data_IF_921138686593
#
_entry.id   IF_921138686593
#
_cell.length_a   1.000
_cell.length_b   1.000
_cell.length_c   1.000
_cell.angle_alpha   90.00
_cell.angle_beta   90.00
_cell.angle_gamma   90.00
#
_symmetry.space_group_name_H-M   'P 1'
#
loop_
_entity.id
_entity.type
_entity.pdbx_description
1 polymer ?
#
# COMPACT_ATOMS: atom_id res chain seq x y z
N UNK A 1 -59.57 12.21 -29.06
CA UNK A 1 -57.85 12.14 -28.72
C UNK A 1 -57.38 12.45 -27.71
N UNK A 2 -57.97 12.75 -26.45
CA UNK A 2 -57.76 12.90 -24.68
C UNK A 2 -57.38 11.08 -24.27
N UNK A 3 -57.91 10.87 -25.05
CA UNK A 3 -57.86 9.24 -24.05
C UNK A 3 -56.67 8.13 -24.40
N UNK A 4 -56.04 8.72 -25.99
CA UNK A 4 -55.20 7.74 -26.24
C UNK A 4 -54.25 8.24 -25.59
N UNK A 5 -53.84 9.38 -25.49
CA UNK A 5 -52.59 10.81 -24.96
C UNK A 5 -52.21 10.21 -23.21
N UNK A 6 -53.35 9.55 -22.64
CA UNK A 6 -53.02 9.71 -21.20
C UNK A 6 -52.81 7.67 -20.68
N UNK A 7 -53.10 6.79 -21.53
CA UNK A 7 -52.34 5.81 -21.51
C UNK A 7 -50.99 5.13 -22.15
N UNK A 8 -50.60 5.95 -22.78
CA UNK A 8 -48.99 5.95 -23.36
C UNK A 8 -48.41 7.17 -21.94
N UNK A 9 -48.75 7.73 -21.67
CA UNK A 9 -48.03 8.42 -20.15
C UNK A 9 -47.41 7.86 -19.15
N UNK A 10 -48.52 6.66 -18.62
CA UNK A 10 -48.94 5.98 -17.96
C UNK A 10 -48.10 4.67 -18.28
N UNK A 11 -47.95 4.37 -19.21
CA UNK A 11 -47.18 3.35 -19.80
C UNK A 11 -45.86 3.63 -19.63
N UNK A 12 -45.26 4.62 -19.59
CA UNK A 12 -43.88 5.32 -19.64
C UNK A 12 -43.35 5.75 -18.33
N UNK A 13 -44.52 5.89 -17.70
CA UNK A 13 -44.02 6.08 -16.05
C UNK A 13 -43.81 4.69 -15.38
N UNK A 14 -44.41 3.43 -15.48
CA UNK A 14 -44.29 2.30 -15.29
C UNK A 14 -42.75 1.84 -16.16
N UNK A 15 -42.23 1.97 -17.14
CA UNK A 15 -40.96 1.74 -17.25
C UNK A 15 -40.40 2.49 -16.65
N UNK A 16 -39.95 3.95 -16.58
CA UNK A 16 -39.15 4.93 -15.87
C UNK A 16 -39.43 4.42 -14.23
N UNK A 17 -40.25 3.88 -13.84
CA UNK A 17 -40.28 3.29 -11.92
C UNK A 17 -39.53 2.53 -12.06
N UNK A 18 -39.56 1.07 -13.15
CA UNK A 18 -39.09 0.03 -13.56
C UNK A 18 -37.39 0.46 -13.16
N UNK A 19 -37.05 1.21 -14.16
CA UNK A 19 -35.39 1.38 -14.28
C UNK A 19 -35.21 1.95 -13.02
N UNK A 20 -35.44 2.55 -12.48
CA UNK A 20 -35.26 3.52 -11.04
C UNK A 20 -35.21 2.40 -10.27
N UNK A 21 -36.28 1.58 -10.25
CA UNK A 21 -36.14 0.44 -9.10
C UNK A 21 -35.00 -0.58 -9.47
N UNK A 22 -34.87 -0.77 -10.69
CA UNK A 22 -33.51 -1.75 -11.55
C UNK A 22 -32.13 -1.55 -11.23
N UNK A 23 -32.30 0.25 -11.47
CA UNK A 23 -30.76 0.98 -10.79
C UNK A 23 -30.59 0.84 -9.35
N UNK A 24 -31.44 1.03 -8.40
CA UNK A 24 -31.18 1.10 -7.15
C UNK A 24 -30.81 -0.31 -6.42
N UNK A 25 -31.25 -1.30 -7.08
CA UNK A 25 -31.12 -2.78 -6.61
C UNK A 25 -30.05 -3.21 -7.16
N UNK A 26 -29.64 -2.68 -8.34
CA UNK A 26 -28.10 -3.11 -8.91
C UNK A 26 -26.68 -1.97 -7.99
N UNK A 27 -27.54 -0.77 -7.36
CA UNK A 27 -26.84 -0.14 -6.65
C UNK A 27 -26.42 -0.49 -5.22
N UNK A 28 -27.60 -1.38 -4.40
CA UNK A 28 -27.56 -1.90 -2.99
C UNK A 28 -26.73 -3.13 -3.21
N UNK A 29 -27.06 -3.82 -4.34
CA UNK A 29 -26.16 -5.66 -4.50
C UNK A 29 -24.86 -4.76 -4.82
N UNK A 30 -24.43 -3.93 -5.39
CA UNK A 30 -23.03 -3.21 -5.31
C UNK A 30 -22.15 -2.83 -4.07
N UNK A 31 -23.45 -2.19 -3.78
CA UNK A 31 -22.89 -2.05 -2.02
C UNK A 31 -22.64 -2.73 -1.25
N UNK A 32 -23.49 -3.78 -0.96
CA UNK A 32 -23.66 -5.28 -0.49
C UNK A 32 -22.10 -5.88 -0.86
N UNK A 33 -21.91 -5.97 -1.86
CA UNK A 33 -20.65 -7.07 -2.48
C UNK A 33 -19.11 -6.29 -2.08
N UNK A 34 -19.14 -4.81 -1.93
CA UNK A 34 -18.04 -4.17 -1.37
C UNK A 34 -18.07 -4.25 0.02
N UNK A 35 -19.15 -4.66 0.80
CA UNK A 35 -19.34 -4.43 2.21
C UNK A 35 -18.52 -5.74 2.71
N UNK A 36 -19.39 -6.77 1.61
CA UNK A 36 -18.96 -8.34 2.07
C UNK A 36 -17.79 -8.79 1.90
N UNK A 37 -16.66 -8.74 0.90
CA UNK A 37 -15.25 -8.28 1.46
C UNK A 37 -14.40 -8.44 2.52
N UNK A 38 -14.75 -8.20 3.27
CA UNK A 38 -14.09 -8.66 4.95
C UNK A 38 -13.16 -9.55 5.01
N UNK A 39 -12.24 -9.70 4.67
CA UNK A 39 -11.28 -10.58 5.24
C UNK A 39 -11.38 -11.06 6.35
N UNK A 40 -11.62 -12.13 7.12
CA UNK A 40 -11.85 -12.98 8.52
C UNK A 40 -10.26 -13.48 8.75
N UNK A 41 -9.14 -13.22 9.11
CA UNK A 41 -8.06 -13.87 10.10
C UNK A 41 -8.70 -15.15 10.89
N UNK A 42 -9.23 -16.05 10.06
CA UNK A 42 -8.94 -17.34 11.51
C UNK A 42 -8.15 -18.27 11.23
N UNK A 43 -7.39 -18.60 12.03
CA UNK A 43 -5.83 -19.60 12.83
C UNK A 43 -4.61 -19.07 11.78
N UNK A 44 -4.21 -17.82 11.51
CA UNK A 44 -3.02 -17.25 10.42
C UNK A 44 -2.90 -17.83 9.45
N UNK A 45 -4.07 -17.97 9.03
CA UNK A 45 -4.60 -18.26 7.33
C UNK A 45 -5.38 -17.46 6.75
N UNK A 46 -4.77 -17.11 5.26
CA UNK A 46 -5.46 -16.39 4.13
C UNK A 46 -6.44 -17.29 4.18
N UNK A 47 -7.52 -17.78 4.36
CA UNK A 47 -8.77 -18.26 3.41
C UNK A 47 -9.57 -17.17 2.26
N UNK A 48 -9.17 -17.40 0.99
CA UNK A 48 -9.84 -17.04 0.30
C UNK A 48 -11.28 -17.87 -0.05
N UNK A 49 -12.15 -16.94 0.67
CA UNK A 49 -13.16 -17.73 0.20
C UNK A 49 -14.11 -17.03 -1.31
N UNK A 50 -13.67 -17.78 -1.87
CA UNK A 50 -14.64 -17.44 -3.48
C UNK A 50 -15.69 -18.12 -3.24
N UNK A 51 -16.67 -16.92 -3.06
CA UNK A 51 -18.34 -17.05 -3.03
C UNK A 51 -18.38 -17.22 -4.58
N UNK A 52 -18.32 -18.73 -5.11
CA UNK A 52 -19.26 -18.58 -6.36
C UNK A 52 -20.85 -18.63 -6.12
N UNK A 53 -20.90 -17.45 -6.89
CA UNK A 53 -22.33 -16.79 -7.05
C UNK A 53 -22.60 -17.67 -8.31
N UNK A 54 -23.39 -19.01 -8.15
CA UNK A 54 -24.10 -19.44 -9.31
C UNK A 54 -25.35 -18.11 -9.96
N UNK A 55 -24.93 -17.37 -10.68
CA UNK A 55 -25.31 -16.74 -11.95
C UNK A 55 -26.68 -17.22 -12.25
N UNK A 56 -26.87 -18.53 -13.17
CA UNK A 56 -28.20 -19.05 -13.18
C UNK A 56 -29.10 -19.43 -12.16
N UNK A 57 -28.74 -19.67 -10.74
CA UNK A 57 -29.87 -19.91 -9.75
C UNK A 57 -30.03 -18.33 -9.67
N UNK A 58 -29.90 -17.61 -9.28
CA UNK A 58 -30.08 -16.09 -9.37
C UNK A 58 -30.98 -15.45 -10.31
N UNK A 59 -30.61 -16.06 -11.49
CA UNK A 59 -31.59 -15.17 -12.66
C UNK A 59 -33.02 -16.20 -12.82
N UNK A 60 -32.67 -17.10 -11.97
CA UNK A 60 -34.10 -18.23 -11.95
C UNK A 60 -35.23 -17.94 -10.51
N UNK A 61 -34.17 -17.78 -9.71
CA UNK A 61 -34.66 -16.57 -8.61
C UNK A 61 -35.96 -15.51 -8.77
N UNK A 62 -35.31 -14.93 -9.88
CA UNK A 62 -35.47 -13.30 -10.52
C UNK A 62 -36.49 -13.82 -11.67
N UNK A 63 -37.08 -14.93 -11.54
CA UNK A 63 -37.87 -15.33 -12.60
C UNK A 63 -37.79 -14.86 -14.35
N UNK A 64 -36.16 -14.64 -14.94
CA UNK A 64 -35.52 -14.55 -16.04
C UNK A 64 -34.93 -15.39 -16.43
N UNK A 65 -35.64 -15.82 -17.85
CA UNK A 65 -34.85 -17.03 -18.64
C UNK A 65 -33.73 -16.68 -19.08
N UNK A 66 -32.70 -17.61 -18.15
CA UNK A 66 -31.29 -17.53 -18.76
C UNK A 66 -30.92 -17.66 -20.22
N UNK A 67 -31.68 -18.27 -20.92
CA UNK A 67 -31.41 -18.48 -22.39
C UNK A 67 -32.43 -17.43 -23.38
N UNK A 68 -32.65 -16.68 -22.66
CA UNK A 68 -33.47 -15.47 -23.48
C UNK A 68 -32.23 -14.27 -23.24
N UNK A 69 -31.92 -14.28 -21.88
CA UNK A 69 -30.96 -13.31 -21.41
C UNK A 69 -29.69 -13.22 -21.98
N UNK A 70 -28.94 -14.29 -22.42
CA UNK A 70 -27.78 -14.45 -22.74
C UNK A 70 -27.83 -14.70 -24.35
N UNK A 71 -29.07 -14.09 -24.95
CA UNK A 71 -28.95 -14.10 -26.41
C UNK A 71 -29.11 -12.33 -26.32
N UNK A 72 -29.91 -12.05 -25.41
CA UNK A 72 -29.50 -10.34 -25.35
C UNK A 72 -28.21 -9.64 -25.39
N UNK A 73 -27.30 -10.82 -24.33
CA UNK A 73 -26.24 -10.44 -23.66
C UNK A 73 -24.87 -10.79 -24.84
N UNK A 74 -25.29 -11.93 -26.00
CA UNK A 74 -24.32 -11.99 -26.76
C UNK A 74 -24.64 -10.67 -28.01
N UNK A 75 -25.32 -9.72 -27.71
CA UNK A 75 -25.39 -9.24 -29.09
C UNK A 75 -24.58 -7.77 -28.89
N UNK A 76 -24.12 -7.49 -27.57
CA UNK A 76 -22.98 -6.25 -27.53
C UNK A 76 -22.16 -6.90 -26.28
N UNK A 77 -21.23 -7.75 -26.56
CA UNK A 77 -20.45 -7.63 -24.82
C UNK A 77 -19.48 -6.90 -25.42
N UNK A 78 -19.90 -5.90 -24.56
CA UNK A 78 -19.26 -4.48 -23.92
C UNK A 78 -17.57 -5.82 -24.27
N UNK A 79 -16.52 -5.21 -24.77
CA UNK A 79 -15.23 -5.81 -24.18
C UNK A 79 -14.58 -5.05 -23.00
N UNK A 80 -14.89 -5.84 -21.74
CA UNK A 80 -14.28 -5.48 -20.55
C UNK A 80 -12.94 -5.60 -20.97
N UNK A 81 -12.43 -4.57 -21.70
CA UNK A 81 -10.80 -4.16 -21.06
C UNK A 81 -10.77 -4.67 -19.67
N UNK A 82 -9.84 -5.13 -19.19
CA UNK A 82 -9.78 -5.34 -17.88
C UNK A 82 -9.30 -4.15 -17.91
N UNK A 83 -9.97 -3.40 -16.76
CA UNK A 83 -9.13 -1.89 -16.44
C UNK A 83 -8.09 -2.55 -15.48
N UNK A 84 -6.55 -2.42 -16.17
CA UNK A 84 -5.70 -2.62 -15.87
C UNK A 84 -5.51 -1.56 -14.99
N UNK A 85 -5.41 -1.79 -13.54
CA UNK A 85 -5.42 -0.75 -12.57
C UNK A 85 -3.94 -1.34 -12.29
N UNK A 86 -3.18 0.07 -12.47
CA UNK A 86 -1.72 0.24 -12.70
C UNK A 86 -1.48 1.14 -11.17
N UNK A 87 -1.75 0.22 -10.13
CA UNK A 87 -1.96 0.69 -8.76
C UNK A 87 -0.49 0.87 -8.86
N UNK A 88 -0.32 2.23 -7.64
CA UNK A 88 1.20 3.03 -7.69
C UNK A 88 2.25 2.24 -6.99
N UNK A 89 3.44 2.01 -7.68
CA UNK A 89 4.37 1.25 -7.30
C UNK A 89 5.70 1.42 -6.22
N UNK A 90 5.56 1.11 -5.03
CA UNK A 90 6.76 1.06 -4.71
C UNK A 90 7.81 -0.06 -4.65
N UNK A 91 8.67 0.70 -4.39
CA UNK A 91 10.14 0.05 -4.27
C UNK A 91 10.74 0.31 -2.51
N UNK A 92 11.20 -1.11 -2.00
CA UNK A 92 11.43 -1.03 -0.52
C UNK A 92 13.10 -2.26 -0.82
N UNK A 93 14.08 -1.24 -0.37
CA UNK A 93 15.26 -1.65 -0.20
C UNK A 93 15.89 -1.43 1.21
N UNK A 94 16.76 -2.32 1.64
CA UNK A 94 17.70 -2.34 2.73
C UNK A 94 19.11 -2.43 2.56
N UNK A 95 19.72 -0.66 2.55
CA UNK A 95 20.88 -1.06 2.32
C UNK A 95 22.24 -1.61 3.55
N UNK A 96 21.50 -1.99 4.28
CA UNK A 96 22.25 -2.34 5.34
C UNK A 96 21.17 -3.84 5.78
N UNK A 97 20.94 -4.55 4.60
CA UNK A 97 19.92 -5.88 4.96
C UNK A 97 20.32 -7.00 5.95
N UNK A 98 21.29 -6.81 6.71
CA UNK A 98 21.74 -7.77 7.97
C UNK A 98 21.62 -7.00 9.20
N UNK A 99 20.68 -5.82 9.47
CA UNK A 99 20.36 -5.25 10.56
C UNK A 99 19.07 -5.72 11.10
N UNK A 100 19.68 -6.44 12.39
CA UNK A 100 18.61 -7.42 13.16
C UNK A 100 17.71 -6.18 13.90
N UNK A 101 16.53 -6.86 14.80
CA UNK A 101 15.38 -6.77 15.83
C UNK A 101 15.99 -7.70 16.73
N UNK A 102 15.31 -7.38 18.01
CA UNK A 102 15.18 -9.13 18.56
C UNK A 102 14.16 -9.69 18.51
N UNK A 103 14.52 -11.19 17.29
CA UNK A 103 13.39 -11.49 17.05
C UNK A 103 13.11 -11.66 15.23
N UNK A 104 13.65 -11.32 14.79
CA UNK A 104 13.72 -10.24 13.41
C UNK A 104 14.88 -9.15 12.77
N UNK A 105 14.46 -8.78 11.46
CA UNK A 105 15.21 -8.46 10.75
C UNK A 105 14.43 -7.02 10.07
N UNK A 106 15.53 -5.78 9.31
CA UNK A 106 15.17 -5.22 8.87
C UNK A 106 14.42 -5.69 7.07
N UNK A 107 14.68 -6.69 6.79
CA UNK A 107 14.31 -7.17 5.54
C UNK A 107 12.85 -8.03 5.91
N UNK A 108 12.51 -8.84 7.44
CA UNK A 108 11.15 -8.71 7.86
C UNK A 108 10.44 -8.15 7.81
N UNK A 109 10.75 -6.47 8.03
CA UNK A 109 10.13 -5.28 8.24
C UNK A 109 9.28 -5.10 7.07
N UNK A 110 10.78 -4.82 5.91
CA UNK A 110 10.28 -4.57 4.36
C UNK A 110 9.31 -5.80 3.99
N UNK A 111 9.70 -6.86 4.23
CA UNK A 111 8.44 -7.70 3.70
C UNK A 111 6.56 -7.73 4.28
N UNK A 112 6.80 -7.43 5.80
CA UNK A 112 5.45 -7.19 6.57
C UNK A 112 4.81 -5.69 5.94
N UNK A 113 6.03 -4.51 5.56
CA UNK A 113 5.46 -3.17 4.99
C UNK A 113 4.55 -3.60 3.57
N UNK A 114 5.29 -4.36 2.95
CA UNK A 114 4.57 -4.56 1.27
C UNK A 114 3.52 -5.14 1.56
N UNK A 115 3.37 -6.02 2.72
CA UNK A 115 2.33 -7.02 2.96
C UNK A 115 0.58 -6.55 3.65
N UNK A 116 1.20 -4.69 4.45
CA UNK A 116 0.52 -4.02 4.86
C UNK A 116 0.02 -3.14 3.76
N UNK A 117 0.84 -2.76 2.69
CA UNK A 117 0.62 -1.58 1.52
C UNK A 117 -0.39 -2.27 0.05
N UNK A 118 -0.36 -3.56 0.28
CA UNK A 118 -1.33 -3.91 -0.64
C UNK A 118 -2.66 -3.93 -0.35
N UNK A 119 -3.21 -3.71 1.06
CA UNK A 119 -4.24 -3.51 1.91
C UNK A 119 -4.73 -1.71 1.50
N UNK A 120 -3.92 -1.07 1.04
CA UNK A 120 -4.04 0.18 0.29
C UNK A 120 -4.17 0.36 -1.38
N UNK A 121 -4.05 -1.00 -1.79
CA UNK A 121 -3.80 -1.10 -3.34
C UNK A 121 -2.89 -0.43 -4.15
N UNK A 122 -1.24 -0.27 -3.14
CA UNK A 122 0.24 -0.08 -3.56
C UNK A 122 0.81 -1.40 -3.68
N UNK A 123 1.23 -1.76 -5.02
CA UNK A 123 2.13 -2.22 -5.29
C UNK A 123 3.10 -2.59 -4.69
N UNK A 124 3.86 -3.18 -3.26
CA UNK A 124 4.90 -3.00 -3.31
C UNK A 124 6.04 -3.96 -3.21
N UNK A 125 7.62 -3.80 -4.09
CA UNK A 125 8.05 -4.71 -4.32
C UNK A 125 9.20 -4.53 -3.47
N UNK A 126 10.21 -5.66 -3.05
CA UNK A 126 11.02 -5.57 -1.57
C UNK A 126 12.35 -6.51 -2.43
N UNK A 127 13.48 -5.38 -2.10
CA UNK A 127 14.94 -5.84 -2.61
C UNK A 127 14.95 -7.15 -2.13
N UNK A 128 15.48 -8.06 -2.53
CA UNK A 128 16.17 -9.53 -2.38
C UNK A 128 17.53 -9.69 -2.11
N UNK A 129 18.13 -9.16 -3.09
CA UNK A 129 19.73 -9.21 -2.89
C UNK A 129 20.39 -8.76 -1.63
N UNK A 130 21.49 -9.60 -1.66
CA UNK A 130 22.17 -9.68 -0.13
C UNK A 130 23.67 -8.39 -0.23
N UNK A 131 22.66 -7.36 0.05
CA UNK A 131 23.78 -6.35 -0.43
C UNK A 131 25.04 -6.59 0.58
N UNK A 132 25.06 -6.63 1.91
CA UNK A 132 26.39 -6.78 2.58
C UNK A 132 27.02 -8.16 2.01
N UNK A 133 26.33 -9.40 1.70
CA UNK A 133 27.00 -10.57 1.33
C UNK A 133 28.04 -9.99 -0.26
N UNK A 134 27.12 -9.31 -0.95
CA UNK A 134 27.73 -8.39 -2.10
C UNK A 134 28.95 -7.84 -1.91
N UNK A 135 28.49 -6.89 -1.19
CA UNK A 135 30.39 -5.92 -0.63
C UNK A 135 31.43 -7.05 0.10
N UNK A 136 31.28 -7.87 1.06
CA UNK A 136 32.11 -8.76 1.50
C UNK A 136 32.79 -9.52 0.01
N UNK A 137 31.87 -10.14 -1.03
CA UNK A 137 32.62 -10.85 -2.03
C UNK A 137 33.25 -9.94 -3.16
N UNK A 138 33.27 -8.66 -2.85
CA UNK A 138 34.06 -7.61 -3.62
C UNK A 138 34.93 -7.01 -2.98
N UNK A 139 35.34 -7.46 -1.55
CA UNK A 139 36.34 -6.95 -0.61
C UNK A 139 36.08 -5.09 -0.35
N UNK A 140 35.17 -5.36 -0.59
CA UNK A 140 34.45 -3.48 -0.10
C UNK A 140 34.14 -3.23 1.37
N UNK A 141 34.54 -1.85 1.34
CA UNK A 141 34.31 -1.48 3.21
C UNK A 141 32.44 -1.38 2.90
N UNK A 142 31.96 -1.52 4.40
CA UNK A 142 30.69 -2.04 4.86
C UNK A 142 30.22 -0.09 4.61
N UNK A 143 30.48 1.14 4.47
CA UNK A 143 30.37 1.96 3.93
C UNK A 143 29.63 2.04 2.27
N UNK A 144 30.43 1.31 1.31
CA UNK A 144 30.14 1.11 -0.11
C UNK A 144 28.83 0.42 -0.35
N UNK A 145 27.72 -0.19 1.00
CA UNK A 145 27.26 -0.96 0.12
C UNK A 145 26.08 0.12 -0.14
N UNK A 146 26.09 1.04 -0.04
CA UNK A 146 25.13 2.30 -0.68
C UNK A 146 25.43 2.44 -1.90
N UNK A 147 27.08 1.72 -2.61
CA UNK A 147 27.54 1.52 -4.31
C UNK A 147 26.05 1.03 -4.82
N UNK A 148 26.10 -0.36 -4.02
CA UNK A 148 25.21 -1.61 -4.55
C UNK A 148 23.97 -0.94 -4.53
N UNK A 149 22.98 -0.76 -3.75
CA UNK A 149 21.87 0.24 -3.47
C UNK A 149 21.58 0.88 -4.42
N UNK A 150 22.88 2.05 -5.07
CA UNK A 150 22.39 2.85 -6.03
C UNK A 150 22.05 2.27 -7.57
N UNK A 151 23.29 1.17 -7.54
CA UNK A 151 22.79 0.38 -8.81
C UNK A 151 21.51 0.17 -9.27
N UNK A 152 21.14 -0.93 -7.73
CA UNK A 152 19.37 -1.34 -8.11
C UNK A 152 19.08 0.16 -7.90
N UNK A 153 19.08 0.87 -7.29
CA UNK A 153 17.56 1.75 -7.25
C UNK A 153 17.84 2.39 -8.37
N UNK A 154 19.04 2.72 -9.13
CA UNK A 154 18.75 3.38 -10.76
C UNK A 154 18.31 2.63 -11.57
N UNK A 155 18.53 0.89 -11.87
CA UNK A 155 17.94 0.47 -12.49
C UNK A 155 16.72 0.28 -12.58
N UNK A 156 15.92 0.81 -11.59
CA UNK A 156 14.34 0.47 -10.97
C UNK A 156 14.15 2.01 -11.48
N UNK A 157 14.91 3.23 -11.78
CA UNK A 157 13.97 4.53 -12.25
C UNK A 157 13.22 4.55 -13.41
N UNK A 158 13.31 3.49 -14.28
CA UNK A 158 12.21 3.80 -15.57
C UNK A 158 11.18 2.82 -15.09
N UNK A 159 10.75 2.06 -13.61
CA UNK A 159 9.59 1.66 -13.65
C UNK A 159 8.26 2.20 -13.18
N UNK A 160 8.46 3.18 -13.44
CA UNK A 160 7.38 4.26 -12.76
C UNK A 160 6.93 4.19 -11.27
N UNK A 161 7.93 3.81 -10.18
CA UNK A 161 7.87 3.54 -8.68
C UNK A 161 7.70 5.21 -8.20
N UNK A 162 6.60 5.34 -7.96
CA UNK A 162 5.73 6.31 -7.20
C UNK A 162 7.04 6.65 -5.66
N UNK A 163 7.32 5.93 -4.93
CA UNK A 163 8.16 5.60 -3.65
C UNK A 163 9.07 4.94 -3.53
N UNK A 164 10.39 5.57 -3.19
CA UNK A 164 11.80 4.67 -2.85
C UNK A 164 11.70 4.11 -1.26
N UNK A 165 12.22 3.41 -0.73
CA UNK A 165 12.08 3.33 0.53
C UNK A 165 13.26 2.61 0.90
N UNK A 166 14.29 3.18 1.55
CA UNK A 166 15.61 2.55 2.16
C UNK A 166 15.26 2.58 4.06
N UNK A 167 14.52 0.90 4.12
CA UNK A 167 14.72 0.83 5.46
C UNK A 167 15.13 0.54 6.16
N UNK A 168 15.80 0.82 7.43
CA UNK A 168 16.82 0.50 8.25
C UNK A 168 16.03 0.31 9.62
N UNK A 169 17.26 0.40 10.40
CA UNK A 169 16.87 0.44 12.20
C UNK A 169 17.81 1.20 12.96
N UNK A 170 18.00 1.63 13.61
CA UNK A 170 19.04 2.81 14.72
C UNK A 170 19.52 1.99 15.03
N UNK A 171 20.40 2.52 15.83
CA UNK A 171 21.83 1.67 16.96
C UNK A 171 21.40 2.34 18.34
N UNK A 172 20.41 3.07 18.51
CA UNK A 172 20.32 4.03 19.84
C UNK A 172 19.61 3.12 20.82
N UNK A 173 19.76 3.66 21.83
CA UNK A 173 18.95 3.12 23.32
C UNK A 173 17.85 2.56 22.83
N UNK A 174 16.94 1.49 23.17
CA UNK A 174 15.45 1.52 23.12
C UNK A 174 14.23 2.35 23.84
N UNK A 175 14.90 3.27 24.89
CA UNK A 175 14.31 4.28 25.45
C UNK A 175 13.88 5.30 24.47
N UNK A 176 15.21 5.62 22.95
CA UNK A 176 14.59 6.93 22.39
C UNK A 176 13.14 5.88 21.47
N UNK A 177 13.36 4.98 20.92
CA UNK A 177 12.84 4.42 20.35
C UNK A 177 11.85 3.71 20.33
N UNK A 178 11.35 3.46 21.43
CA UNK A 178 9.99 2.80 22.07
C UNK A 178 9.04 4.03 22.52
N UNK A 179 7.61 3.69 22.11
CA UNK A 179 6.24 4.65 22.06
C UNK A 179 5.58 3.42 23.45
N UNK A 180 4.92 3.56 24.24
CA UNK A 180 3.50 3.26 24.66
C UNK A 180 2.31 3.80 24.49
N UNK A 181 1.54 3.24 23.38
CA UNK A 181 0.24 3.84 23.59
C UNK A 181 -1.14 2.75 23.54
N UNK A 182 -2.33 3.02 24.33
CA UNK A 182 -3.55 2.38 24.58
C UNK A 182 -2.45 0.86 25.17
N UNK A 183 -1.50 1.06 25.85
CA UNK A 183 -1.15 -0.75 26.44
C UNK A 183 0.13 -0.99 25.62
N UNK A 184 -0.14 -0.79 24.36
CA UNK A 184 0.64 -1.31 23.38
C UNK A 184 2.22 -0.94 23.21
N UNK A 185 3.19 -1.80 22.71
CA UNK A 185 4.46 -1.09 22.09
C UNK A 185 4.68 -0.93 20.81
N UNK A 186 5.19 0.33 20.68
CA UNK A 186 5.68 0.61 19.21
C UNK A 186 7.01 0.98 18.91
N UNK A 187 7.01 0.48 18.21
CA UNK A 187 8.89 0.97 17.88
C UNK A 187 8.57 2.45 17.40
N UNK A 188 9.70 3.35 17.08
CA UNK A 188 9.62 4.95 17.02
C UNK A 188 10.01 4.83 15.24
N UNK A 189 9.43 6.04 14.54
CA UNK A 189 10.33 6.04 13.24
C UNK A 189 10.70 7.20 13.17
N UNK A 190 11.84 7.49 12.66
CA UNK A 190 12.43 8.72 12.36
C UNK A 190 13.20 8.31 10.83
N UNK A 191 12.70 9.79 10.27
CA UNK A 191 13.24 9.89 8.82
C UNK A 191 14.71 10.48 8.83
N UNK A 192 15.25 10.26 7.66
CA UNK A 192 16.78 11.11 7.63
C UNK A 192 16.87 10.93 6.48
N UNK A 193 17.18 12.59 6.01
CA UNK A 193 17.22 12.94 4.91
C UNK A 193 19.04 13.59 4.99
N UNK A 194 19.35 12.78 3.83
CA UNK A 194 20.93 13.21 2.92
C UNK A 194 21.04 14.39 2.61
N UNK A 195 21.91 15.90 3.20
CA UNK A 195 21.71 16.94 2.90
C UNK A 195 23.01 17.17 2.13
N UNK A 196 23.84 16.33 1.65
CA UNK A 196 24.89 16.57 0.70
C UNK A 196 24.78 16.73 -0.80
N UNK A 197 23.77 16.82 -1.42
CA UNK A 197 23.24 17.43 -2.34
C UNK A 197 21.95 18.25 -2.32
N UNK A 198 22.07 19.20 -3.84
CA UNK A 198 21.13 20.34 -3.90
C UNK A 198 20.17 20.63 -3.73
N UNK A 199 19.43 19.04 -4.52
CA UNK A 199 18.09 19.03 -4.46
C UNK A 199 17.62 18.29 -3.18
N UNK A 200 18.51 18.55 -1.76
CA UNK A 200 17.75 17.22 -0.45
C UNK A 200 16.39 17.99 0.18
N UNK A 201 16.35 19.45 -0.14
CA UNK A 201 14.70 20.11 0.31
C UNK A 201 13.87 19.35 0.07
N UNK A 202 13.85 18.70 -1.29
CA UNK A 202 12.70 18.15 -1.88
C UNK A 202 12.84 16.78 -1.34
N UNK A 203 13.43 16.15 -0.49
CA UNK A 203 13.49 14.55 -0.27
C UNK A 203 12.84 14.60 1.14
N UNK A 204 13.31 16.22 1.54
CA UNK A 204 12.71 16.97 3.05
C UNK A 204 11.27 16.69 2.77
N UNK A 205 11.10 17.62 2.03
CA UNK A 205 9.62 17.81 1.92
C UNK A 205 8.68 16.58 1.93
N UNK A 206 9.02 15.55 0.96
CA UNK A 206 8.19 14.13 1.23
C UNK A 206 8.19 13.68 2.58
N UNK A 207 9.68 13.62 3.08
CA UNK A 207 9.13 12.88 4.61
C UNK A 207 8.88 13.70 5.39
N UNK A 208 8.94 15.26 5.52
CA UNK A 208 8.02 15.67 6.38
C UNK A 208 6.45 15.86 5.87
N UNK A 209 6.17 15.37 4.93
CA UNK A 209 4.36 15.19 4.36
C UNK A 209 4.07 13.88 5.02
N UNK A 210 4.92 12.96 4.82
CA UNK A 210 4.62 11.63 5.68
C UNK A 210 4.26 11.42 6.90
N UNK A 211 5.70 12.46 7.47
CA UNK A 211 5.87 12.55 8.91
C UNK A 211 4.44 13.19 9.56
N UNK A 212 3.82 14.28 8.73
CA UNK A 212 2.18 14.18 9.32
C UNK A 212 1.46 13.48 9.34
N UNK A 213 1.04 12.72 8.45
CA UNK A 213 1.05 11.85 8.57
C UNK A 213 0.81 10.65 9.36
N UNK A 214 1.92 10.42 9.72
CA UNK A 214 2.38 9.33 11.08
C UNK A 214 1.68 10.45 12.27
N UNK A 215 2.15 11.72 12.52
CA UNK A 215 1.76 11.79 13.96
C UNK A 215 0.45 12.38 13.78
N UNK A 216 -0.53 12.59 12.31
CA UNK A 216 -1.76 12.70 12.53
C UNK A 216 -2.27 11.19 13.42
N UNK A 217 -1.61 10.02 13.41
CA UNK A 217 -2.22 8.86 13.95
C UNK A 217 -2.13 9.27 15.24
N UNK A 218 -1.18 9.14 16.07
CA UNK A 218 -0.64 9.83 17.06
C UNK A 218 1.15 10.16 17.40
N UNK A 219 1.29 11.56 17.56
CA UNK A 219 2.96 11.90 17.96
C UNK A 219 3.89 11.07 18.30
N UNK A 220 3.47 10.50 19.39
CA UNK A 220 4.34 9.20 19.98
C UNK A 220 5.01 8.36 18.90
N UNK A 221 4.81 8.07 17.61
CA UNK A 221 5.04 7.39 16.71
C UNK A 221 6.21 7.65 16.01
N UNK A 222 6.07 9.36 15.97
CA UNK A 222 7.17 10.07 15.32
C UNK A 222 9.03 10.23 16.33
N UNK A 223 9.93 10.12 15.56
CA UNK A 223 10.67 10.97 16.09
C UNK A 223 11.12 12.14 15.57
N UNK A 224 10.70 12.17 14.37
CA UNK A 224 10.59 13.71 13.40
C UNK A 224 11.52 13.31 12.53
N UNK A 225 12.52 14.66 11.88
CA UNK A 225 13.37 14.43 10.31
C UNK A 225 14.78 14.61 11.14
N UNK A 226 15.27 13.89 10.90
CA UNK A 226 16.97 14.53 10.54
C UNK A 226 17.98 14.63 9.77
N UNK A 227 18.38 15.65 9.25
CA UNK A 227 19.06 16.43 8.06
C UNK A 227 21.07 15.46 8.69
N UNK A 228 21.43 14.74 7.70
CA UNK A 228 23.00 14.63 7.41
C UNK A 228 23.62 15.55 6.30
N UNK A 229 24.30 16.10 6.66
CA UNK A 229 25.12 17.46 5.66
C UNK A 229 25.88 16.66 5.30
N UNK A 230 26.63 15.39 5.67
CA UNK A 230 27.90 14.95 5.29
C UNK A 230 27.19 13.48 4.67
N UNK A 231 26.25 13.36 3.80
CA UNK A 231 25.42 12.04 3.40
C UNK A 231 24.87 12.14 2.01
N UNK A 232 24.19 11.66 1.29
CA UNK A 232 22.87 11.61 0.01
C UNK A 232 22.65 10.14 0.53
N UNK A 233 23.04 9.35 0.76
CA UNK A 233 21.99 8.09 0.80
C UNK A 233 21.01 7.72 -0.15
N UNK A 234 21.67 7.83 -1.49
CA UNK A 234 21.39 7.98 -2.52
C UNK A 234 20.19 9.13 -3.21
N UNK A 235 19.43 9.78 -2.24
CA UNK A 235 18.08 10.28 -2.45
C UNK A 235 19.01 11.63 -3.59
N UNK A 236 20.04 11.76 -3.57
CA UNK A 236 20.44 12.59 -4.90
C UNK A 236 20.12 12.40 -6.21
N UNK A 237 19.53 10.73 -6.43
CA UNK A 237 19.02 10.48 -7.55
C UNK A 237 17.54 10.59 -7.47
N UNK A 238 16.62 10.75 -6.88
CA UNK A 238 15.21 11.61 -6.87
C UNK A 238 14.80 12.20 -5.99
N UNK A 239 13.48 12.67 -6.10
CA UNK A 239 13.28 13.38 -4.49
C UNK A 239 12.44 12.48 -3.95
N UNK A 240 11.96 11.35 -4.23
CA UNK A 240 11.16 10.46 -4.12
C UNK A 240 11.32 9.37 -3.40
N UNK A 241 12.75 9.39 -3.02
CA UNK A 241 13.83 8.66 -1.99
C UNK A 241 13.42 9.17 -1.04
N UNK A 242 13.26 8.33 0.14
CA UNK A 242 13.21 8.50 1.56
C UNK A 242 14.22 7.10 2.17
N UNK A 243 14.46 7.82 3.79
CA UNK A 243 14.93 6.73 4.48
C UNK A 243 14.02 7.06 5.98
N UNK A 244 14.20 5.44 6.38
CA UNK A 244 12.93 5.11 7.58
C UNK A 244 14.01 4.77 8.66
N UNK A 245 14.47 5.07 9.58
CA UNK A 245 15.14 4.26 11.36
C UNK A 245 13.57 3.88 11.40
N UNK A 246 13.30 3.11 11.62
CA UNK A 246 12.36 1.81 12.14
C UNK A 246 12.92 1.11 13.73
N UNK A 247 12.39 1.73 14.78
CA UNK A 247 13.06 1.54 15.58
C UNK A 247 14.79 1.37 16.03
N UNK A 248 14.88 0.63 16.71
CA UNK A 248 16.64 0.41 17.00
C UNK A 248 16.81 -1.46 17.24
N UNK A 249 17.82 -1.72 17.25
CA UNK A 249 18.64 -2.94 17.44
C UNK A 249 17.80 -3.51 18.67
N UNK A 250 17.50 -2.82 19.66
CA UNK A 250 17.00 -3.19 20.92
C UNK A 250 15.13 -3.35 20.77
N UNK A 251 14.76 -2.98 19.51
CA UNK A 251 12.78 -3.00 19.53
C UNK A 251 12.98 -4.63 19.40
N UNK A 252 11.43 -5.08 19.90
CA UNK A 252 11.21 -6.54 18.97
C UNK A 252 10.75 -6.00 17.80
N UNK A 253 11.03 -7.23 17.24
CA UNK A 253 10.09 -7.60 15.55
C UNK A 253 8.54 -7.01 15.72
N UNK A 254 8.24 -7.45 17.38
CA UNK A 254 6.36 -6.93 17.65
C UNK A 254 6.44 -5.93 17.21
N UNK A 255 7.34 -4.89 17.88
CA UNK A 255 6.99 -3.58 18.01
C UNK A 255 7.35 -2.76 16.72
N UNK A 256 8.15 -2.89 15.81
CA UNK A 256 7.60 -2.95 14.49
C UNK A 256 6.80 -3.36 13.69
N UNK A 257 6.65 -4.31 14.02
CA UNK A 257 5.01 -4.90 13.43
C UNK A 257 4.09 -4.08 13.65
N UNK A 258 4.03 -3.84 14.70
CA UNK A 258 2.88 -3.00 15.56
C UNK A 258 3.33 -1.40 14.82
N UNK A 259 4.35 -0.70 14.28
CA UNK A 259 4.22 0.81 14.05
C UNK A 259 4.17 0.13 12.11
N UNK A 260 4.59 -0.67 12.02
CA UNK A 260 4.07 -0.86 10.31
C UNK A 260 2.91 -0.78 9.92
N UNK A 261 1.56 -1.14 10.52
CA UNK A 261 0.70 -0.48 10.53
C UNK A 261 0.19 0.88 9.92
N UNK A 262 0.97 1.04 10.99
CA UNK A 262 0.69 3.06 10.99
C UNK A 262 1.46 3.64 9.81
N UNK A 263 2.89 3.23 9.31
CA UNK A 263 3.31 3.68 8.54
C UNK A 263 2.76 3.58 7.06
N UNK A 264 2.01 1.83 7.07
CA UNK A 264 1.68 1.83 5.54
C UNK A 264 0.25 2.55 5.61
N UNK A 265 -0.41 3.22 6.37
CA UNK A 265 -1.30 4.01 6.31
C UNK A 265 -1.03 5.42 6.28
N UNK A 266 0.15 5.80 6.54
CA UNK A 266 0.81 7.36 5.91
C UNK A 266 1.04 7.31 5.27
N UNK A 267 1.79 6.44 4.71
CA UNK A 267 2.21 5.94 2.93
C UNK A 267 1.27 6.07 2.11
N UNK A 268 -0.07 5.54 2.51
CA UNK A 268 -1.32 5.36 1.75
C UNK A 268 -1.26 6.63 1.27
N UNK A 269 -1.89 7.26 2.72
CA UNK A 269 -2.22 8.65 2.58
C UNK A 269 -1.62 9.87 1.45
N UNK A 270 -0.31 9.85 1.73
CA UNK A 270 0.87 10.34 0.96
C UNK A 270 0.71 10.18 -0.63
N UNK A 271 0.48 8.77 -0.92
CA UNK A 271 0.40 8.67 -2.20
C UNK A 271 -0.95 8.45 -2.98
N UNK A 272 -1.74 8.67 -2.40
CA UNK A 272 -3.25 9.28 -2.83
C UNK A 272 -3.82 10.31 -3.11
N UNK A 273 -3.00 11.52 -2.48
CA UNK A 273 -2.96 12.98 -1.98
C UNK A 273 -3.02 13.16 -3.49
#
# INVERSE_FOLDING_TARGET
>A
MRKVFRTKRKRNYKIILFILVLVSTIFTANLMIKNTSKEYIIDGKLNHFKIDIDKEKILLKMGLNYKKANKIIKKDEPVFNELQYDFPKVYIYNTHNREEYNGGSVVDAANKLKEELRNYNIDATVETKDIVGEVKAKNLAYKDTYKITRELVTSKMNENIVLYIDLHRDSVKREFTTAQVDNKSYAKMLFVVGGKHDTYKENYQVCDEINKYVKNNNNAFSRGILVRKSSSYNQDLASNIILIELGSQDNTIEEVNNTIGVLANALSSYINE
#
